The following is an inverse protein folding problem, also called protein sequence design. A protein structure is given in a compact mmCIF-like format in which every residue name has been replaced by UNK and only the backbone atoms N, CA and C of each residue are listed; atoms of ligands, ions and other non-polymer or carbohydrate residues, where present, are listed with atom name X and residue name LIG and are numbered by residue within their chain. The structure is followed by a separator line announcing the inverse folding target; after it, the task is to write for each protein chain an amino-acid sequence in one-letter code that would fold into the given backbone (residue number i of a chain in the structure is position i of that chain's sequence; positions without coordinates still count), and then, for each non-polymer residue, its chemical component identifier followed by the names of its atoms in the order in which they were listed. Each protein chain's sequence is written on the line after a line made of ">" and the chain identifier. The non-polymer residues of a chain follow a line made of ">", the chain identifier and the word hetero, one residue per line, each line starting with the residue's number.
data_IF_241478020305
#
_entry.id   IF_241478020305
#
_cell.length_a   1.000
_cell.length_b   1.000
_cell.length_c   1.000
_cell.angle_alpha   90.00
_cell.angle_beta   90.00
_cell.angle_gamma   90.00
#
_symmetry.space_group_name_H-M   'P 1'
#
loop_
_entity.id
_entity.type
_entity.pdbx_description
1 polymer ?
#
# COMPACT_ATOMS: atom_id res chain seq x y z
N UNK A 1 6.66 -10.05 -16.59
CA UNK A 1 5.55 -10.55 -16.54
C UNK A 1 5.23 -11.73 -17.18
N UNK A 2 4.42 -13.04 -16.59
CA UNK A 2 3.99 -13.89 -17.18
C UNK A 2 2.43 -13.34 -17.77
N UNK A 3 1.77 -13.90 -19.05
CA UNK A 3 0.69 -13.49 -20.20
C UNK A 3 -0.27 -14.67 -18.95
N UNK A 4 -1.21 -14.03 -18.49
CA UNK A 4 -2.61 -14.99 -17.80
C UNK A 4 -3.59 -14.74 -18.49
N UNK A 5 -4.97 -15.40 -18.78
CA UNK A 5 -5.99 -15.07 -19.49
C UNK A 5 -6.89 -15.30 -18.49
N UNK A 6 -7.30 -14.29 -17.80
CA UNK A 6 -8.01 -14.10 -16.74
C UNK A 6 -9.49 -13.35 -17.09
N UNK A 7 -10.58 -13.46 -16.75
CA UNK A 7 -12.24 -13.27 -16.59
C UNK A 7 -11.94 -11.94 -15.24
N UNK A 8 -12.45 -10.70 -15.65
CA UNK A 8 -12.32 -9.85 -14.50
C UNK A 8 -13.68 -8.86 -14.50
N UNK A 9 -14.04 -9.11 -13.45
CA UNK A 9 -15.33 -8.05 -13.97
C UNK A 9 -14.28 -6.31 -14.15
N UNK A 10 -16.16 -6.00 -15.16
CA UNK A 10 -15.01 -4.42 -15.39
C UNK A 10 -15.68 -3.44 -14.46
N UNK A 11 -16.88 -3.78 -13.99
CA UNK A 11 -17.07 -2.66 -13.14
C UNK A 11 -15.49 -2.59 -11.92
N UNK A 12 -15.70 -4.05 -11.08
CA UNK A 12 -14.68 -4.05 -10.35
C UNK A 12 -13.09 -3.06 -10.89
N UNK A 13 -12.71 -3.67 -12.01
CA UNK A 13 -11.68 -3.20 -12.86
C UNK A 13 -11.76 -1.49 -13.03
N UNK A 14 -12.76 -1.12 -13.33
CA UNK A 14 -13.16 0.64 -13.45
C UNK A 14 -12.83 1.21 -12.17
N UNK A 15 -13.89 0.74 -11.11
CA UNK A 15 -13.21 1.83 -9.69
C UNK A 15 -12.08 1.25 -8.86
N UNK A 16 -11.38 -0.18 -9.34
CA UNK A 16 -9.89 0.35 -8.74
C UNK A 16 -9.03 0.94 -9.98
N UNK A 17 -9.74 1.17 -11.05
CA UNK A 17 -8.56 1.97 -11.82
C UNK A 17 -9.00 3.64 -11.43
N UNK A 18 -9.82 3.80 -10.88
CA UNK A 18 -10.60 5.31 -10.52
C UNK A 18 -9.67 5.91 -9.20
N UNK A 19 -9.52 4.75 -8.34
CA UNK A 19 -9.27 4.93 -6.98
C UNK A 19 -7.46 5.04 -7.00
N UNK A 20 -7.15 4.09 -8.12
CA UNK A 20 -5.86 3.97 -8.32
C UNK A 20 -5.31 4.97 -9.04
N UNK A 21 -6.07 5.76 -10.45
CA UNK A 21 -5.34 7.14 -11.22
C UNK A 21 -4.48 6.17 -12.28
N UNK A 22 -5.44 4.66 -12.63
CA UNK A 22 -4.75 3.66 -13.67
C UNK A 22 -5.20 4.51 -14.77
N UNK A 23 -4.42 4.12 -15.89
CA UNK A 23 -5.08 4.12 -17.50
C UNK A 23 -5.18 3.28 -18.24
N UNK A 24 -4.40 2.08 -17.83
CA UNK A 24 -4.87 0.64 -18.79
C UNK A 24 -5.30 -0.71 -17.54
N UNK A 25 -5.58 -1.59 -18.02
CA UNK A 25 -5.62 -2.99 -17.51
C UNK A 25 -4.81 -3.34 -16.52
N UNK A 26 -4.10 -3.92 -17.63
CA UNK A 26 -2.57 -4.35 -16.80
C UNK A 26 -2.21 -3.77 -15.43
N UNK A 27 -2.29 -2.43 -15.62
CA UNK A 27 -1.48 -0.84 -14.70
C UNK A 27 -1.96 -1.16 -13.55
N UNK A 28 -3.82 -1.38 -13.31
CA UNK A 28 -4.64 -1.29 -12.68
C UNK A 28 -4.49 -2.72 -11.87
N UNK A 29 -4.30 -4.00 -12.71
CA UNK A 29 -4.14 -5.12 -11.95
C UNK A 29 -3.18 -5.14 -11.25
N UNK A 30 -1.57 -4.88 -11.49
CA UNK A 30 -0.47 -4.78 -11.14
C UNK A 30 -0.96 -4.37 -9.87
N UNK A 31 -1.35 -2.66 -9.93
CA UNK A 31 -0.72 -1.71 -8.75
C UNK A 31 -1.68 -2.29 -7.45
N UNK A 32 -3.09 -3.04 -8.07
CA UNK A 32 -4.00 -3.42 -7.11
C UNK A 32 -3.48 -4.32 -6.24
N UNK A 33 -2.85 -5.37 -7.16
CA UNK A 33 -2.20 -6.63 -6.56
C UNK A 33 -0.77 -6.06 -5.40
N UNK A 34 0.03 -5.13 -6.17
CA UNK A 34 0.72 -4.41 -5.34
C UNK A 34 0.68 -3.99 -3.91
N UNK A 35 -0.83 -3.17 -3.60
CA UNK A 35 -1.39 -2.49 -2.71
C UNK A 35 -1.98 -3.52 -1.66
N UNK A 36 -2.34 -4.61 -2.04
CA UNK A 36 -2.59 -5.42 -0.95
C UNK A 36 -1.66 -6.54 -0.84
N UNK A 37 -0.50 -6.48 -1.70
CA UNK A 37 0.55 -7.08 -0.87
C UNK A 37 1.31 -6.29 0.10
N UNK A 38 1.34 -5.12 0.20
CA UNK A 38 1.87 -3.67 0.91
C UNK A 38 1.12 -3.81 2.29
N UNK A 39 -0.20 -3.92 1.78
CA UNK A 39 -1.23 -4.03 3.05
C UNK A 39 -0.79 -4.26 4.42
N UNK A 40 -0.83 -5.93 4.62
CA UNK A 40 0.06 -7.10 5.68
C UNK A 40 1.31 -5.94 6.01
N UNK A 41 2.41 -5.50 5.58
CA UNK A 41 4.07 -4.83 5.58
C UNK A 41 3.41 -3.63 6.77
N UNK A 42 2.18 -2.86 5.92
CA UNK A 42 1.62 -1.41 6.47
C UNK A 42 0.58 -1.71 7.51
N UNK A 43 0.60 -3.45 8.04
CA UNK A 43 -0.07 -3.59 9.52
C UNK A 43 0.64 -3.67 10.09
N UNK A 44 1.60 -4.52 9.75
CA UNK A 44 3.05 -5.03 11.03
C UNK A 44 3.56 -3.41 10.80
N UNK A 45 4.02 -2.77 10.71
CA UNK A 45 4.48 -1.13 10.70
C UNK A 45 3.39 -0.40 12.24
N UNK A 46 2.36 -0.69 11.58
CA UNK A 46 1.15 0.22 12.52
C UNK A 46 1.07 -1.05 13.69
N UNK A 47 0.82 -2.11 13.94
CA UNK A 47 1.31 -2.65 15.24
C UNK A 47 2.93 -2.51 15.60
N UNK A 48 3.65 -2.37 14.91
CA UNK A 48 4.94 -2.02 15.69
C UNK A 48 5.39 -0.54 16.30
N UNK A 49 4.55 0.48 15.47
CA UNK A 49 4.18 1.77 16.06
C UNK A 49 3.74 1.98 17.02
N UNK A 50 2.94 0.69 17.58
CA UNK A 50 1.71 1.26 19.09
C UNK A 50 2.54 -0.19 19.59
N UNK A 51 3.56 -1.14 19.55
CA UNK A 51 4.65 -1.19 20.71
C UNK A 51 5.51 -0.31 21.55
N UNK A 52 5.53 -1.15 22.23
CA UNK A 52 6.99 -0.23 23.30
C UNK A 52 8.21 0.20 22.62
N UNK A 53 8.54 -0.81 21.19
CA UNK A 53 9.71 -0.51 20.59
C UNK A 53 9.58 0.55 19.56
N UNK A 54 8.57 1.45 19.93
CA UNK A 54 8.42 2.38 18.89
C UNK A 54 8.44 3.82 19.63
N UNK A 55 8.71 3.54 21.27
CA UNK A 55 8.70 4.65 22.41
C UNK A 55 9.35 5.92 21.72
N UNK A 56 10.65 5.92 21.29
CA UNK A 56 11.54 6.97 21.09
C UNK A 56 10.89 7.83 19.97
N UNK A 57 9.97 6.88 19.25
CA UNK A 57 9.29 8.10 18.04
C UNK A 57 8.10 9.19 18.33
N UNK A 58 8.00 8.50 19.68
CA UNK A 58 7.01 9.87 20.36
C UNK A 58 7.52 10.74 21.34
N UNK A 59 8.60 11.24 20.98
CA UNK A 59 9.99 11.80 21.95
C UNK A 59 9.78 13.14 20.49
N UNK A 60 9.82 14.05 21.03
CA UNK A 60 9.39 15.49 19.91
C UNK A 60 11.02 16.10 19.63
N UNK A 61 12.28 15.56 20.25
CA UNK A 61 13.12 16.13 19.78
C UNK A 61 13.62 14.83 19.01
N UNK A 62 13.45 13.85 18.95
CA UNK A 62 14.25 12.67 18.23
C UNK A 62 12.97 12.56 16.36
N UNK A 63 12.09 12.78 16.71
CA UNK A 63 11.52 13.49 15.53
C UNK A 63 11.57 14.58 14.41
N UNK A 64 12.31 15.14 15.40
CA UNK A 64 12.77 16.70 14.78
C UNK A 64 14.38 16.85 14.29
N UNK A 65 15.05 16.01 14.85
CA UNK A 65 16.42 15.42 14.55
C UNK A 65 16.62 14.29 13.36
N UNK A 66 14.94 14.06 13.09
CA UNK A 66 15.34 13.03 11.93
C UNK A 66 14.97 13.69 10.32
N UNK A 67 14.57 14.70 10.61
CA UNK A 67 14.12 15.28 9.50
C UNK A 67 15.08 16.32 8.99
N UNK A 68 16.18 16.36 9.61
CA UNK A 68 17.39 18.02 9.39
C UNK A 68 18.07 16.98 8.50
#
# INVERSE_FOLDING_TARGET
>A
MTRTLIDIDDDALTAAAEELGTKTKVETVNRALGEIAARKERLKLLEWLRSAEANDLGEPGVMDNAWR
#
